data_IF_639628072851
#
_entry.id   IF_639628072851
#
_cell.length_a   1.000
_cell.length_b   1.000
_cell.length_c   1.000
_cell.angle_alpha   90.00
_cell.angle_beta   90.00
_cell.angle_gamma   90.00
#
_symmetry.space_group_name_H-M   'P 1'
#
loop_
_entity.id
_entity.type
_entity.pdbx_description
1 polymer ?
#
# COMPACT_ATOMS: atom_id res chain seq x y z
N UNK A 1 22.65 1.68 11.30
CA UNK A 1 23.69 1.79 11.75
C UNK A 1 23.91 3.58 12.25
N UNK A 2 23.83 3.78 13.67
CA UNK A 2 23.55 4.81 14.43
C UNK A 2 24.97 5.56 14.77
N UNK A 3 24.72 6.95 14.63
CA UNK A 3 26.34 7.94 15.33
C UNK A 3 25.55 8.22 16.17
N UNK A 4 26.30 8.38 17.47
CA UNK A 4 25.71 8.88 18.80
C UNK A 4 27.04 10.34 19.42
N UNK A 5 26.22 11.06 20.00
CA UNK A 5 26.51 12.10 19.86
C UNK A 5 28.15 12.46 20.69
N UNK A 6 28.17 11.11 21.43
CA UNK A 6 29.60 11.02 22.36
C UNK A 6 30.79 10.11 20.68
N UNK A 7 30.63 10.03 19.69
CA UNK A 7 31.41 9.34 18.56
C UNK A 7 31.17 8.08 18.20
N UNK A 8 30.67 7.19 19.13
CA UNK A 8 30.26 5.76 19.23
C UNK A 8 29.17 5.57 18.11
N UNK A 9 29.53 4.46 17.87
CA UNK A 9 28.72 3.91 16.28
C UNK A 9 28.13 2.63 16.72
N UNK A 10 26.72 2.42 16.49
CA UNK A 10 26.17 1.71 16.54
C UNK A 10 25.55 0.53 15.51
N UNK A 11 25.78 -0.41 15.43
CA UNK A 11 25.25 -1.35 14.02
C UNK A 11 23.82 -1.98 14.75
N UNK A 12 22.62 -1.93 13.78
CA UNK A 12 21.74 -3.37 14.21
C UNK A 12 21.38 -3.61 12.58
N UNK A 13 21.00 -4.66 13.20
CA UNK A 13 21.11 -6.14 11.85
C UNK A 13 20.20 -6.88 12.37
N UNK A 14 19.41 -8.13 11.30
CA UNK A 14 18.97 -8.85 12.23
C UNK A 14 17.61 -9.50 10.86
N UNK A 15 17.28 -10.37 10.83
CA UNK A 15 16.22 -11.28 10.56
C UNK A 15 15.34 -12.33 11.09
N UNK A 16 14.12 -12.50 11.60
CA UNK A 16 13.69 -12.84 12.68
C UNK A 16 14.20 -13.09 14.01
N UNK A 17 15.38 -12.50 14.19
CA UNK A 17 16.53 -11.93 15.83
C UNK A 17 17.19 -10.78 15.04
N UNK A 18 16.76 -9.99 16.33
CA UNK A 18 17.67 -8.68 16.31
C UNK A 18 19.24 -8.54 16.78
N UNK A 19 19.85 -7.45 16.24
CA UNK A 19 21.49 -7.95 16.59
C UNK A 19 21.88 -6.77 16.69
N UNK A 20 22.74 -6.40 17.95
CA UNK A 20 23.37 -5.17 17.99
C UNK A 20 24.94 -4.82 18.33
N UNK A 21 25.76 -4.26 17.88
CA UNK A 21 27.04 -4.52 18.18
C UNK A 21 27.53 -3.19 17.67
N UNK A 22 29.02 -2.51 18.77
CA UNK A 22 29.68 -1.32 18.16
C UNK A 22 30.66 -1.53 17.30
N UNK A 23 30.89 -0.86 15.98
CA UNK A 23 32.17 -0.45 15.43
C UNK A 23 33.24 0.64 15.43
N UNK A 24 34.60 0.38 15.40
CA UNK A 24 35.63 1.61 15.47
C UNK A 24 34.83 2.51 14.80
N UNK A 25 34.64 3.71 15.11
CA UNK A 25 34.44 4.99 14.70
C UNK A 25 35.76 5.66 13.27
N UNK A 26 36.72 5.00 13.63
CA UNK A 26 38.06 5.74 12.80
C UNK A 26 37.88 4.65 11.56
N UNK A 27 37.37 3.65 11.10
CA UNK A 27 37.93 2.37 10.47
C UNK A 27 36.28 1.80 10.21
N UNK A 28 35.01 1.65 10.60
CA UNK A 28 33.86 1.74 10.73
C UNK A 28 33.60 -0.50 9.67
N UNK A 29 34.98 -0.78 10.29
CA UNK A 29 35.33 -2.53 10.14
C UNK A 29 35.72 -3.43 10.86
N UNK A 30 36.06 -2.92 11.82
CA UNK A 30 36.71 -3.16 13.31
C UNK A 30 35.39 -3.60 14.05
N UNK A 31 34.63 -4.63 14.83
CA UNK A 31 33.62 -4.77 15.87
C UNK A 31 34.54 -4.49 17.11
N UNK A 32 33.60 -3.57 18.20
CA UNK A 32 34.43 -3.40 19.23
C UNK A 32 34.24 -5.14 19.94
N UNK A 33 35.19 -5.62 20.81
CA UNK A 33 35.57 -6.63 21.77
C UNK A 33 33.94 -6.18 22.56
N UNK A 34 33.21 -7.45 22.98
CA UNK A 34 32.61 -7.25 23.89
C UNK A 34 30.86 -6.52 24.06
N UNK A 35 30.66 -6.20 22.75
CA UNK A 35 29.44 -5.03 22.29
C UNK A 35 28.52 -5.82 22.02
N UNK A 36 28.97 -7.29 21.36
CA UNK A 36 28.00 -7.60 20.77
C UNK A 36 26.74 -8.30 21.78
N UNK A 37 25.47 -7.63 21.31
CA UNK A 37 24.03 -8.53 21.61
C UNK A 37 23.29 -8.81 20.94
N UNK A 38 22.50 -9.87 21.38
CA UNK A 38 21.36 -10.77 20.74
C UNK A 38 20.43 -10.14 21.55
N UNK A 39 18.95 -10.16 20.39
CA UNK A 39 17.56 -9.93 20.68
C UNK A 39 17.24 -8.31 21.72
N UNK A 40 17.93 -7.35 21.35
CA UNK A 40 17.98 -5.89 21.60
C UNK A 40 16.38 -5.66 21.48
N UNK A 41 15.34 -6.31 19.86
CA UNK A 41 14.04 -5.94 20.03
C UNK A 41 14.12 -7.61 20.26
N UNK A 42 13.04 -8.23 20.74
CA UNK A 42 12.50 -9.53 21.47
C UNK A 42 11.56 -9.76 19.62
N UNK A 43 12.08 -11.28 19.14
CA UNK A 43 10.75 -11.71 18.39
C UNK A 43 9.64 -11.93 18.92
N UNK A 44 9.27 -12.25 19.56
CA UNK A 44 7.59 -12.32 20.34
C UNK A 44 6.92 -11.51 20.98
N UNK A 45 6.01 -11.34 20.55
CA UNK A 45 4.76 -10.60 21.34
C UNK A 45 5.02 -9.41 22.61
N UNK A 46 4.73 -8.46 22.52
CA UNK A 46 4.12 -7.08 21.14
C UNK A 46 4.94 -6.69 20.33
N UNK A 47 6.16 -7.16 20.92
CA UNK A 47 7.98 -6.68 19.57
C UNK A 47 7.68 -7.27 18.00
N UNK A 48 7.36 -8.70 17.97
CA UNK A 48 7.06 -9.49 16.83
C UNK A 48 8.22 -8.79 15.93
N UNK A 49 9.91 -8.79 16.29
CA UNK A 49 10.84 -8.27 15.59
C UNK A 49 11.41 -9.06 14.23
N UNK A 50 10.55 -8.83 12.78
CA UNK A 50 10.97 -9.39 11.81
C UNK A 50 12.62 -9.06 10.86
N UNK A 51 12.31 -7.04 10.86
CA UNK A 51 13.45 -7.04 9.80
C UNK A 51 13.45 -5.77 10.00
N UNK A 52 14.60 -5.23 9.02
CA UNK A 52 14.71 -4.07 8.89
C UNK A 52 14.79 -3.10 9.79
N UNK A 53 15.84 -3.07 10.65
CA UNK A 53 16.62 -1.96 11.90
C UNK A 53 16.30 -0.71 10.94
N UNK A 54 15.67 0.16 11.86
CA UNK A 54 16.23 1.67 11.55
C UNK A 54 16.42 2.44 12.94
N UNK A 55 17.21 2.64 13.44
CA UNK A 55 18.18 3.15 14.68
C UNK A 55 17.50 4.85 14.23
N UNK A 56 16.85 5.90 15.20
CA UNK A 56 17.00 6.89 15.37
C UNK A 56 17.31 7.71 16.99
N UNK A 57 18.16 8.52 16.71
CA UNK A 57 18.20 9.84 18.06
C UNK A 57 17.33 10.70 18.47
N UNK A 58 15.99 10.77 19.19
CA UNK A 58 15.19 11.67 19.03
C UNK A 58 14.86 12.22 20.27
N UNK A 59 15.70 13.59 20.64
CA UNK A 59 15.21 14.41 22.00
C UNK A 59 16.24 13.58 23.37
N UNK A 60 16.79 13.01 22.88
CA UNK A 60 17.98 12.22 23.54
C UNK A 60 17.27 11.11 24.18
N UNK A 61 16.35 10.40 23.21
CA UNK A 61 16.21 9.08 23.55
C UNK A 61 16.32 8.52 22.21
N UNK A 62 16.61 6.87 22.23
CA UNK A 62 16.51 6.01 21.28
C UNK A 62 15.48 5.40 20.32
N UNK A 63 14.74 5.35 19.33
CA UNK A 63 14.03 4.82 18.71
C UNK A 63 14.67 3.91 17.81
N UNK A 64 13.86 2.21 17.79
CA UNK A 64 14.11 0.95 16.68
C UNK A 64 13.16 1.40 15.93
N UNK A 65 13.26 1.53 14.94
CA UNK A 65 12.05 1.42 13.56
C UNK A 65 12.28 0.15 13.09
N UNK A 66 11.25 -0.71 13.05
CA UNK A 66 11.75 -2.05 12.41
C UNK A 66 10.72 -2.79 11.68
N UNK A 67 10.55 -4.01 11.09
CA UNK A 67 9.40 -4.50 10.32
C UNK A 67 8.59 -5.26 11.13
N UNK A 68 7.42 -5.51 11.36
CA UNK A 68 6.95 -6.26 12.05
C UNK A 68 6.54 -7.63 11.20
N UNK A 69 7.08 -8.95 12.35
CA UNK A 69 6.41 -10.27 11.54
C UNK A 69 5.11 -10.51 11.95
N UNK A 70 4.11 -10.18 12.43
CA UNK A 70 2.77 -10.30 12.56
C UNK A 70 2.29 -8.83 12.72
N UNK A 71 1.33 -8.49 11.84
CA UNK A 71 1.42 -8.58 9.83
C UNK A 71 2.74 -7.97 9.22
N UNK A 72 3.38 -8.68 8.66
CA UNK A 72 4.56 -7.80 8.17
C UNK A 72 4.57 -6.78 7.44
N UNK A 73 3.13 -6.07 6.79
CA UNK A 73 2.86 -5.16 5.88
C UNK A 73 3.36 -3.63 7.49
N UNK A 74 4.05 -4.11 8.15
CA UNK A 74 3.48 -2.65 9.45
C UNK A 74 4.94 -2.73 9.96
N UNK A 75 5.20 -1.29 9.46
CA UNK A 75 6.64 -0.90 10.63
C UNK A 75 6.22 -0.55 11.99
N UNK A 76 6.70 -1.22 12.73
CA UNK A 76 6.55 -0.61 14.52
C UNK A 76 7.85 -0.20 14.89
N UNK A 77 7.55 0.39 16.11
CA UNK A 77 8.86 1.30 17.12
C UNK A 77 8.71 0.62 18.58
N UNK A 78 9.97 1.21 19.03
CA UNK A 78 10.03 0.58 20.39
C UNK A 78 11.38 2.00 20.52
N UNK A 79 11.04 2.61 22.24
CA UNK A 79 11.96 3.51 22.67
C UNK A 79 13.19 2.81 23.79
N UNK A 80 13.75 3.71 24.01
CA UNK A 80 15.19 3.39 24.89
C UNK A 80 15.73 4.68 25.50
N UNK A 81 16.29 4.89 26.52
CA UNK A 81 17.15 5.94 26.95
C UNK A 81 18.27 5.42 26.93
N UNK A 82 19.08 4.07 26.29
CA UNK A 82 20.11 3.91 26.08
C UNK A 82 19.98 3.17 24.10
N UNK A 83 21.23 3.41 23.60
CA UNK A 83 21.47 2.53 22.10
C UNK A 83 21.58 1.75 22.19
N UNK A 84 21.42 0.75 23.67
CA UNK A 84 21.58 -0.55 24.02
C UNK A 84 20.52 -1.38 24.95
N UNK A 85 19.39 -0.16 24.63
CA UNK A 85 18.40 -1.28 25.27
C UNK A 85 18.19 -0.83 26.83
N UNK A 86 17.29 -1.32 27.78
CA UNK A 86 16.03 -2.30 27.40
C UNK A 86 15.24 -0.86 26.08
N UNK A 87 14.76 -1.79 25.15
CA UNK A 87 13.65 -1.25 24.81
C UNK A 87 12.47 -1.42 24.90
N UNK A 88 11.24 -0.43 25.12
CA UNK A 88 9.80 -0.45 25.32
C UNK A 88 9.07 -0.37 23.89
N UNK A 89 7.60 -1.29 23.63
CA UNK A 89 7.47 -1.20 22.22
C UNK A 89 6.22 -0.22 22.16
N UNK A 90 6.36 0.45 21.39
CA UNK A 90 5.54 1.90 21.31
C UNK A 90 4.58 1.72 20.22
N UNK A 91 3.99 0.52 19.83
CA UNK A 91 3.22 0.92 18.78
C UNK A 91 3.59 0.65 16.62
N UNK A 92 2.76 0.54 16.40
CA UNK A 92 2.31 0.87 14.66
C UNK A 92 2.49 2.04 14.31
N UNK A 93 3.46 2.40 13.31
CA UNK A 93 3.97 3.65 12.82
C UNK A 93 3.00 3.74 11.86
N UNK A 94 2.83 2.57 10.34
CA UNK A 94 2.02 2.71 9.66
C UNK A 94 1.53 1.01 9.31
N UNK A 95 1.00 0.53 8.34
CA UNK A 95 0.39 -1.07 7.92
C UNK A 95 0.10 -0.33 6.39
N UNK A 96 1.03 -0.64 5.58
CA UNK A 96 0.52 -0.43 3.94
C UNK A 96 -0.07 -1.68 3.16
N UNK A 97 -0.32 -2.59 4.22
CA UNK A 97 -1.11 -4.16 4.33
C UNK A 97 -3.16 -3.79 4.11
N UNK A 98 -3.63 -2.89 5.04
CA UNK A 98 -4.62 -2.48 5.06
C UNK A 98 -5.57 -2.09 3.85
N UNK A 99 -5.54 -1.49 2.93
CA UNK A 99 -6.66 -1.06 2.02
C UNK A 99 -5.13 -1.27 0.78
N UNK A 100 -3.97 -1.62 0.30
CA UNK A 100 -3.50 -2.11 -0.93
C UNK A 100 -3.05 -3.99 -0.54
N UNK A 101 -2.42 -4.06 -1.49
CA UNK A 101 -1.61 -5.32 -1.64
C UNK A 101 -0.54 -5.45 -0.62
N UNK A 102 -0.49 -6.44 0.53
CA UNK A 102 0.02 -6.05 1.49
C UNK A 102 1.57 -7.04 0.93
N UNK A 103 2.86 -7.05 2.11
CA UNK A 103 3.73 -7.49 2.08
C UNK A 103 4.58 -6.97 3.01
N UNK A 104 5.97 -7.82 3.00
CA UNK A 104 7.00 -6.86 3.98
C UNK A 104 7.10 -5.56 3.46
N UNK A 105 7.07 -4.42 4.48
CA UNK A 105 7.51 -3.39 4.84
C UNK A 105 8.99 -3.20 5.42
N UNK A 106 10.07 -2.00 4.74
CA UNK A 106 11.29 -1.64 5.02
C UNK A 106 10.77 0.41 4.79
N UNK A 107 11.68 0.89 6.26
CA UNK A 107 11.62 2.67 6.00
C UNK A 107 11.93 2.98 7.69
N UNK A 108 11.33 3.74 7.94
CA UNK A 108 12.10 4.82 8.63
C UNK A 108 11.22 5.96 9.48
N UNK A 109 11.69 6.99 10.00
CA UNK A 109 11.01 8.20 10.02
C UNK A 109 12.09 9.14 10.29
N UNK A 110 11.70 10.74 9.68
CA UNK A 110 13.11 11.60 9.75
C UNK A 110 12.07 13.10 9.70
N UNK A 111 12.32 13.71 10.42
CA UNK A 111 12.23 15.48 9.84
C UNK A 111 12.48 15.80 8.92
N UNK A 112 11.89 16.48 7.95
CA UNK A 112 12.57 17.28 7.17
C UNK A 112 11.53 18.92 7.63
N UNK A 113 12.51 19.36 7.19
CA UNK A 113 11.99 21.66 8.04
C UNK A 113 11.56 20.65 9.34
N UNK A 114 10.27 21.67 9.62
CA UNK A 114 9.57 21.36 10.92
C UNK A 114 8.43 20.11 10.63
N UNK A 115 8.46 19.10 9.96
CA UNK A 115 7.46 18.41 9.78
C UNK A 115 8.44 17.17 9.93
N UNK A 116 7.74 15.99 10.75
CA UNK A 116 7.97 14.75 10.21
C UNK A 116 7.39 13.83 9.36
N UNK A 117 7.98 12.85 8.83
CA UNK A 117 7.55 11.79 7.82
C UNK A 117 7.94 10.54 9.16
N UNK A 118 7.03 9.64 7.85
CA UNK A 118 7.38 8.07 7.96
C UNK A 118 7.74 7.88 6.39
N UNK A 119 9.00 7.45 6.41
CA UNK A 119 9.02 6.47 4.83
C UNK A 119 9.14 5.26 5.41
N UNK A 120 8.53 4.63 3.92
CA UNK A 120 8.29 3.10 3.84
C UNK A 120 7.97 2.71 2.59
N UNK A 121 7.90 1.61 2.01
CA UNK A 121 7.34 0.88 0.75
C UNK A 121 5.64 0.40 0.24
N UNK A 122 5.87 0.66 -0.67
CA UNK A 122 4.24 -0.23 -1.01
C UNK A 122 4.92 -1.16 -2.45
N UNK A 123 4.06 -2.01 -2.57
CA UNK A 123 4.43 -3.25 -3.37
C UNK A 123 3.84 -2.75 -4.84
N UNK A 124 4.31 -3.00 -5.98
CA UNK A 124 4.72 -2.77 -7.35
C UNK A 124 4.50 -3.91 -8.23
N UNK A 125 3.77 -4.02 -9.42
CA UNK A 125 4.03 -5.40 -10.32
C UNK A 125 3.50 -6.47 -10.03
N UNK A 126 3.04 -6.40 -9.06
CA UNK A 126 2.15 -7.81 -7.97
C UNK A 126 3.38 -8.74 -7.63
N UNK A 127 4.51 -7.92 -7.14
CA UNK A 127 5.69 -8.76 -6.74
C UNK A 127 5.85 -8.44 -5.23
N UNK A 128 6.64 -8.99 -4.46
CA UNK A 128 7.23 -8.61 -3.55
C UNK A 128 8.33 -8.28 -3.60
N UNK A 129 9.01 -8.72 -4.37
CA UNK A 129 10.56 -8.05 -5.02
C UNK A 129 9.94 -6.38 -6.00
N UNK A 130 9.19 -6.54 -6.06
CA UNK A 130 9.30 -4.98 -6.07
C UNK A 130 8.38 -3.46 -5.85
N UNK A 131 8.90 -2.42 -5.43
CA UNK A 131 8.52 -1.46 -4.66
C UNK A 131 8.38 -0.52 -4.82
N UNK A 132 7.53 0.81 -4.66
CA UNK A 132 8.11 1.80 -4.58
C UNK A 132 7.73 2.66 -3.14
N UNK A 133 9.07 3.49 -2.82
CA UNK A 133 9.68 4.30 -1.77
C UNK A 133 7.82 5.32 -1.54
N UNK A 134 7.67 5.47 -0.10
CA UNK A 134 6.70 6.32 -0.07
C UNK A 134 6.55 7.06 1.17
N UNK A 135 6.09 8.30 1.63
CA UNK A 135 6.13 9.32 2.32
C UNK A 135 4.92 9.78 2.82
N UNK A 136 4.85 9.84 4.10
CA UNK A 136 3.53 10.25 4.64
C UNK A 136 3.69 10.82 6.12
N UNK A 137 3.02 12.10 6.26
CA UNK A 137 3.40 13.07 7.26
C UNK A 137 2.87 12.22 8.48
N UNK A 138 3.55 12.46 10.14
CA UNK A 138 3.29 12.00 11.11
C UNK A 138 3.64 12.93 12.08
N UNK A 139 3.00 12.89 13.48
CA UNK A 139 3.32 13.84 14.44
C UNK A 139 4.04 12.91 15.68
N UNK A 140 5.23 13.77 16.16
CA UNK A 140 5.78 13.18 17.35
C UNK A 140 5.13 14.39 18.59
N UNK A 141 4.21 13.27 19.29
CA UNK A 141 3.85 13.61 20.35
C UNK A 141 4.78 14.50 21.44
N UNK A 142 3.77 14.71 22.47
CA UNK A 142 4.78 15.75 23.70
C UNK A 142 5.21 14.09 24.40
N UNK A 143 4.31 13.07 24.79
CA UNK A 143 4.92 12.07 25.61
C UNK A 143 6.24 11.27 24.63
N UNK A 144 7.05 11.53 23.59
CA UNK A 144 7.74 11.09 22.58
C UNK A 144 7.26 10.15 21.95
N UNK A 145 5.86 9.73 21.42
CA UNK A 145 4.93 8.79 20.81
C UNK A 145 4.98 8.99 19.62
N UNK A 146 4.62 8.77 18.38
CA UNK A 146 4.27 8.84 16.73
C UNK A 146 3.20 8.49 17.00
N UNK A 147 1.78 9.57 16.13
CA UNK A 147 0.65 9.02 15.57
C UNK A 147 0.99 8.40 14.42
N UNK A 148 0.47 7.23 14.48
CA UNK A 148 0.30 5.90 13.23
C UNK A 148 -0.18 6.47 12.15
N UNK A 149 0.90 6.76 11.03
CA UNK A 149 -0.08 6.99 10.11
C UNK A 149 -0.75 6.62 8.98
N UNK A 150 -1.54 7.20 8.08
CA UNK A 150 -2.36 6.15 7.22
C UNK A 150 -1.91 6.65 6.08
N UNK A 151 -1.62 5.70 4.81
CA UNK A 151 -1.19 5.70 3.54
C UNK A 151 -2.07 6.58 2.39
N UNK A 152 -1.74 7.42 2.24
CA UNK A 152 -2.32 8.62 0.72
C UNK A 152 -1.57 8.64 0.20
N UNK A 153 -1.91 9.47 -0.76
CA UNK A 153 -1.63 9.73 -2.17
C UNK A 153 -0.90 11.47 -1.94
N UNK A 154 -0.48 11.59 -0.99
CA UNK A 154 -0.08 13.16 -0.82
C UNK A 154 1.61 13.31 -0.97
N UNK A 155 2.54 12.22 -0.15
CA UNK A 155 3.34 12.32 -0.49
C UNK A 155 3.92 13.34 0.82
N UNK A 156 4.84 14.08 0.06
CA UNK A 156 5.21 14.94 0.63
C UNK A 156 4.52 16.61 0.83
N UNK A 157 3.28 16.55 -0.25
CA UNK A 157 2.27 17.65 -0.24
C UNK A 157 1.42 17.59 0.74
N UNK A 158 0.48 18.83 0.99
CA UNK A 158 -0.17 18.91 2.36
C UNK A 158 -1.39 18.82 1.37
N UNK A 159 -1.64 18.84 0.47
CA UNK A 159 -3.22 18.77 -0.31
C UNK A 159 -2.91 18.13 -2.03
N UNK A 160 -3.47 17.37 -2.78
CA UNK A 160 -3.61 17.54 -3.99
C UNK A 160 -4.47 18.36 -5.21
N UNK A 161 -3.86 18.48 -5.83
CA UNK A 161 -4.61 19.33 -6.87
C UNK A 161 -5.49 19.17 -8.03
N UNK A 162 -6.91 18.30 -7.57
CA UNK A 162 -7.85 17.88 -8.81
C UNK A 162 -7.62 18.07 -9.73
N UNK A 163 -7.67 19.12 -10.44
CA UNK A 163 -7.66 19.91 -11.62
C UNK A 163 -6.13 19.34 -12.28
N UNK A 164 -5.45 18.87 -12.16
CA UNK A 164 -3.74 18.37 -12.69
C UNK A 164 -4.48 16.69 -13.10
N UNK A 165 -3.65 16.42 -14.16
CA UNK A 165 -3.79 14.85 -14.38
C UNK A 165 -3.34 14.25 -13.08
N UNK A 166 -4.09 13.24 -12.39
CA UNK A 166 -3.16 12.40 -11.47
C UNK A 166 -2.55 11.36 -11.50
N UNK A 167 -1.87 10.98 -11.12
CA UNK A 167 -0.60 10.02 -11.74
C UNK A 167 -1.20 8.72 -11.24
N UNK A 168 -1.16 7.51 -11.69
CA UNK A 168 -1.79 6.00 -11.35
C UNK A 168 -1.00 5.38 -9.91
N UNK A 169 0.61 5.70 -9.95
CA UNK A 169 1.49 5.59 -9.05
C UNK A 169 1.27 6.27 -7.83
N UNK A 170 0.62 6.92 -7.66
CA UNK A 170 -0.34 7.65 -6.52
C UNK A 170 -1.46 6.73 -5.65
N UNK A 171 -2.16 5.74 -6.54
CA UNK A 171 -3.18 5.17 -5.28
C UNK A 171 -2.32 4.50 -4.44
N UNK A 172 -3.33 4.99 -2.93
CA UNK A 172 -3.27 4.36 -2.16
C UNK A 172 -3.67 3.75 -0.95
N UNK A 173 -5.06 2.75 -2.09
CA UNK A 173 -5.91 1.53 -1.95
C UNK A 173 -6.26 1.14 -3.73
N UNK A 174 -6.02 -0.18 -3.53
CA UNK A 174 -6.11 -1.04 -4.81
C UNK A 174 -6.66 -2.55 -3.89
N UNK A 175 -7.73 -3.02 -4.47
CA UNK A 175 -8.05 -4.31 -4.09
C UNK A 175 -8.52 -5.01 -5.13
N UNK A 176 -8.92 -6.43 -5.17
CA UNK A 176 -9.35 -7.37 -5.94
C UNK A 176 -8.15 -7.37 -7.46
N UNK A 177 -7.16 -7.65 -6.55
CA UNK A 177 -5.75 -7.67 -7.46
C UNK A 177 -5.22 -6.84 -8.05
N UNK A 178 -5.52 -5.53 -8.18
CA UNK A 178 -5.45 -4.38 -8.65
C UNK A 178 -3.72 -4.40 -8.38
N UNK A 179 -3.09 -3.14 -8.99
CA UNK A 179 -1.63 -3.52 -8.63
C UNK A 179 -1.31 -2.06 -9.87
N UNK A 180 -0.03 -1.53 -9.32
CA UNK A 180 0.55 -0.63 -10.02
C UNK A 180 1.85 -1.43 -10.84
N UNK A 181 1.50 -1.02 -12.36
CA UNK A 181 2.27 -2.25 -13.04
C UNK A 181 3.04 -0.76 -13.87
N UNK A 182 4.83 -1.36 -13.47
CA UNK A 182 5.63 -0.72 -15.11
C UNK A 182 5.38 -1.07 -16.19
N UNK A 183 4.98 -0.39 -17.31
CA UNK A 183 5.21 -0.73 -18.82
C UNK A 183 6.73 -0.51 -19.57
N UNK A 184 7.12 0.56 -19.17
CA UNK A 184 8.66 1.36 -19.41
C UNK A 184 8.88 1.93 -17.71
N UNK A 185 9.93 2.64 -17.83
CA UNK A 185 10.55 3.47 -16.93
C UNK A 185 10.32 4.83 -16.62
N UNK A 186 9.32 5.41 -17.81
CA UNK A 186 8.71 6.33 -17.60
C UNK A 186 6.61 6.27 -17.58
N UNK A 187 6.35 4.87 -17.59
CA UNK A 187 5.20 4.85 -18.22
C UNK A 187 5.02 3.80 -16.90
N UNK A 188 3.90 4.10 -16.33
CA UNK A 188 3.00 3.15 -15.23
C UNK A 188 1.79 3.59 -15.49
N UNK A 189 1.13 2.11 -14.77
CA UNK A 189 -0.96 1.98 -15.30
C UNK A 189 -0.84 1.07 -13.94
N UNK A 190 -2.38 1.35 -13.49
CA UNK A 190 -2.85 0.40 -12.75
C UNK A 190 -3.13 -0.79 -14.07
N UNK A 191 -2.89 -1.84 -13.05
CA UNK A 191 -3.52 -3.23 -14.25
C UNK A 191 -4.12 -4.20 -13.07
N UNK A 192 -4.66 -5.06 -14.07
CA UNK A 192 -5.28 -6.50 -13.05
C UNK A 192 -6.53 -5.84 -12.59
N UNK A 193 -7.15 -4.87 -13.15
CA UNK A 193 -8.49 -4.64 -12.51
C UNK A 193 -9.61 -5.34 -13.10
N UNK A 194 -9.91 -6.38 -11.19
CA UNK A 194 -11.32 -6.52 -11.70
C UNK A 194 -12.32 -6.60 -11.51
N UNK A 195 -13.77 -6.91 -11.76
CA UNK A 195 -15.18 -6.43 -11.28
C UNK A 195 -14.60 -6.48 -9.18
N UNK A 196 -15.35 -4.98 -9.00
CA UNK A 196 -15.59 -4.83 -7.41
C UNK A 196 -14.13 -4.14 -7.04
N UNK A 197 -13.50 -4.33 -7.79
CA UNK A 197 -11.67 -3.39 -8.21
C UNK A 197 -12.16 -2.08 -7.46
N UNK A 198 -11.71 -1.73 -6.05
CA UNK A 198 -11.00 -0.24 -5.96
C UNK A 198 -10.08 0.42 -5.93
N UNK A 199 -10.24 1.44 -7.01
CA UNK A 199 -8.77 2.37 -6.49
C UNK A 199 -8.88 3.55 -6.42
N UNK A 200 -8.31 3.31 -4.92
CA UNK A 200 -8.42 4.97 -4.05
C UNK A 200 -7.49 6.00 -4.09
N UNK A 201 -7.21 6.95 -4.26
CA UNK A 201 -6.79 8.33 -4.21
C UNK A 201 -6.33 9.09 -3.27
N UNK A 202 -6.37 9.29 -2.10
CA UNK A 202 -6.06 10.35 -0.53
C UNK A 202 -6.18 11.92 -0.73
N UNK A 203 -7.08 12.33 -0.86
CA UNK A 203 -6.93 13.76 -0.60
C UNK A 203 -6.53 15.12 -1.63
N UNK A 204 -7.51 15.18 -2.08
CA UNK A 204 -7.49 16.58 -3.25
C UNK A 204 -8.48 17.87 -2.73
N UNK A 205 -7.82 19.01 -3.10
CA UNK A 205 -8.76 20.04 -2.52
C UNK A 205 -9.42 20.47 -3.60
N UNK A 206 -10.96 20.70 -3.64
CA UNK A 206 -11.81 20.89 -4.66
C UNK A 206 -12.19 22.83 -4.61
N UNK A 207 -11.45 23.31 -3.17
CA UNK A 207 -11.75 24.65 -3.00
C UNK A 207 -13.20 25.13 -2.74
N UNK A 208 -13.93 26.36 -2.95
CA UNK A 208 -15.42 26.27 -2.48
C UNK A 208 -16.05 25.80 -4.02
N UNK A 209 -15.86 25.44 -4.38
CA UNK A 209 -16.94 25.01 -5.97
C UNK A 209 -18.25 23.97 -5.26
N UNK A 210 -19.42 24.99 -5.50
CA UNK A 210 -21.09 24.01 -4.95
C UNK A 210 -21.75 24.95 -6.54
N UNK A 211 -21.48 24.15 -6.91
CA UNK A 211 -22.56 23.93 -7.89
C UNK A 211 -22.78 22.58 -8.78
N UNK A 212 -23.54 22.70 -9.77
CA UNK A 212 -24.01 21.43 -10.63
C UNK A 212 -23.23 21.13 -11.79
N UNK A 213 -22.27 20.29 -11.97
CA UNK A 213 -21.80 19.54 -12.50
C UNK A 213 -20.58 19.34 -13.02
N UNK A 214 -19.64 19.26 -12.02
CA UNK A 214 -17.82 18.92 -12.97
C UNK A 214 -17.94 17.47 -13.36
N UNK A 215 -16.71 17.88 -14.12
CA UNK A 215 -16.49 16.49 -15.16
C UNK A 215 -15.33 15.93 -14.37
N UNK A 216 -15.51 14.41 -13.83
CA UNK A 216 -13.97 13.75 -13.80
C UNK A 216 -13.78 12.94 -15.51
N UNK A 217 -12.56 13.07 -15.74
CA UNK A 217 -12.15 12.19 -17.00
C UNK A 217 -11.16 11.97 -16.60
N UNK A 218 -11.17 10.26 -16.93
CA UNK A 218 -10.36 8.79 -16.79
C UNK A 218 -9.69 8.62 -18.30
N UNK A 219 -8.04 8.80 -18.02
CA UNK A 219 -7.92 7.88 -18.85
C UNK A 219 -7.33 6.66 -18.91
N UNK A 220 -7.93 5.97 -19.67
CA UNK A 220 -7.55 4.07 -19.79
C UNK A 220 -6.79 3.24 -21.50
N UNK A 221 -7.06 2.29 -21.19
CA UNK A 221 -6.50 1.64 -22.56
C UNK A 221 -6.57 0.09 -22.55
N UNK A 222 -6.26 -0.55 -23.23
CA UNK A 222 -6.44 -1.91 -23.56
C UNK A 222 -7.66 -2.02 -22.67
N UNK A 223 -9.07 -1.96 -22.90
CA UNK A 223 -10.68 -1.97 -22.78
C UNK A 223 -10.82 -3.12 -23.83
N UNK A 224 -10.66 -4.09 -23.28
CA UNK A 224 -11.51 -5.49 -23.35
C UNK A 224 -12.57 -4.90 -23.82
N UNK A 225 -13.24 -4.63 -23.06
CA UNK A 225 -15.19 -4.61 -23.03
C UNK A 225 -15.85 -3.79 -22.49
N UNK A 226 -17.20 -3.47 -22.46
CA UNK A 226 -17.95 -2.67 -21.65
C UNK A 226 -18.22 -2.86 -20.13
N UNK A 227 -18.25 -1.19 -19.26
CA UNK A 227 -18.69 -1.50 -18.15
C UNK A 227 -18.85 -0.28 -17.04
N UNK A 228 -18.53 -0.33 -16.21
CA UNK A 228 -18.73 1.06 -15.53
C UNK A 228 -17.53 1.66 -14.18
N UNK A 229 -17.41 2.68 -14.44
CA UNK A 229 -16.75 3.09 -13.03
C UNK A 229 -17.18 3.92 -12.42
N UNK A 230 -17.92 3.90 -11.12
CA UNK A 230 -18.50 4.03 -10.25
C UNK A 230 -17.04 5.38 -9.40
N UNK A 231 -17.67 6.42 -9.14
CA UNK A 231 -17.09 7.40 -8.66
C UNK A 231 -17.43 7.85 -7.28
N UNK A 232 -16.44 7.49 -5.98
CA UNK A 232 -17.13 7.55 -4.78
C UNK A 232 -16.17 9.31 -4.02
N UNK A 233 -16.53 9.80 -3.47
CA UNK A 233 -16.07 10.56 -2.71
C UNK A 233 -16.39 9.75 -0.82
N UNK A 234 -14.57 10.29 -0.71
CA UNK A 234 -14.65 9.94 0.52
C UNK A 234 -14.30 8.27 1.49
N UNK A 235 -14.70 7.38 0.64
CA UNK A 235 -15.20 6.01 0.74
C UNK A 235 -15.79 5.46 0.08
N UNK A 236 -16.02 4.10 -0.31
CA UNK A 236 -16.80 2.60 -1.07
C UNK A 236 -17.68 2.35 0.31
N UNK A 237 -18.72 2.35 0.29
CA UNK A 237 -19.86 1.53 0.94
C UNK A 237 -19.81 0.36 0.72
N UNK A 238 -19.70 -0.89 1.99
CA UNK A 238 -19.78 -2.32 1.54
C UNK A 238 -21.10 -2.60 0.59
N UNK A 239 -21.96 -1.97 0.82
CA UNK A 239 -23.71 -2.02 -0.08
C UNK A 239 -22.79 -2.23 -1.32
N UNK A 240 -22.13 -0.92 -2.06
CA UNK A 240 -21.86 -0.65 -3.29
C UNK A 240 -20.89 -2.04 -3.80
N UNK A 241 -20.07 -1.99 -3.04
CA UNK A 241 -19.06 -3.31 -3.34
C UNK A 241 -19.80 -4.55 -3.63
N UNK A 242 -20.73 -5.11 -2.46
CA UNK A 242 -21.56 -6.25 -2.51
C UNK A 242 -22.65 -6.10 -3.93
N UNK A 243 -23.09 -4.76 -4.39
CA UNK A 243 -23.86 -4.74 -5.49
C UNK A 243 -23.27 -4.39 -6.58
N UNK A 244 -21.85 -4.31 -6.59
CA UNK A 244 -20.96 -4.08 -8.15
C UNK A 244 -20.09 -5.07 -8.08
N UNK A 245 -19.83 -5.64 -7.48
CA UNK A 245 -18.68 -6.89 -7.22
C UNK A 245 -19.51 -7.69 -7.52
N UNK A 246 -19.24 -8.77 -8.98
CA UNK A 246 -19.62 -9.77 -9.02
C UNK A 246 -18.96 -11.19 -8.70
N UNK A 247 -19.68 -11.61 -7.84
CA UNK A 247 -19.08 -12.84 -6.81
C UNK A 247 -17.76 -13.92 -7.63
N UNK A 248 -16.72 -13.93 -7.38
CA UNK A 248 -16.00 -14.99 -8.11
C UNK A 248 -16.77 -16.29 -8.30
N UNK A 249 -16.92 -16.69 -9.26
CA UNK A 249 -17.73 -18.24 -9.47
C UNK A 249 -16.85 -18.99 -8.74
N UNK A 250 -16.49 -19.74 -7.59
CA UNK A 250 -16.09 -20.96 -7.13
C UNK A 250 -16.09 -21.78 -8.76
N UNK A 251 -15.43 -22.59 -9.09
CA UNK A 251 -15.62 -23.54 -9.50
C UNK A 251 -16.05 -24.44 -9.37
N UNK A 252 -17.60 -24.69 -9.97
CA UNK A 252 -17.99 -26.04 -10.08
C UNK A 252 -17.37 -26.66 -11.11
N UNK A 253 -17.10 -27.79 -11.17
CA UNK A 253 -16.02 -28.28 -11.72
C UNK A 253 -16.56 -28.50 -12.92
N UNK A 254 -15.91 -27.73 -13.97
CA UNK A 254 -16.68 -27.89 -15.46
C UNK A 254 -16.31 -29.59 -15.39
N UNK A 255 -17.13 -30.21 -16.18
CA UNK A 255 -17.67 -32.02 -16.36
C UNK A 255 -15.87 -31.94 -17.03
N UNK A 256 -15.33 -33.20 -16.59
CA UNK A 256 -13.72 -33.30 -17.50
C UNK A 256 -13.44 -33.50 -18.61
N UNK A 257 -12.70 -32.87 -19.23
CA UNK A 257 -11.87 -32.31 -20.36
C UNK A 257 -11.29 -33.57 -20.61
N UNK A 258 -10.97 -34.21 -21.20
CA UNK A 258 -9.75 -35.47 -21.04
C UNK A 258 -8.36 -34.59 -21.34
N UNK A 259 -7.79 -34.97 -20.14
CA UNK A 259 -5.87 -34.76 -19.66
C UNK A 259 -5.59 -34.67 -21.38
N UNK A 260 -4.79 -34.36 -21.80
CA UNK A 260 -3.68 -34.19 -22.33
C UNK A 260 -2.51 -33.47 -21.63
N UNK A 261 -1.42 -35.22 -21.95
CA UNK A 261 0.00 -35.59 -21.06
C UNK A 261 0.90 -34.19 -21.72
N UNK A 262 1.22 -33.25 -21.17
CA UNK A 262 2.62 -32.95 -20.92
C UNK A 262 2.65 -31.95 -19.62
N UNK A 263 3.52 -32.41 -18.57
CA UNK A 263 3.95 -32.02 -17.67
C UNK A 263 5.48 -31.51 -17.49
N UNK A 264 5.68 -29.95 -17.95
CA UNK A 264 6.64 -29.28 -17.59
C UNK A 264 6.92 -29.41 -16.11
N UNK A 265 8.01 -30.14 -16.00
CA UNK A 265 8.84 -30.44 -14.69
C UNK A 265 10.28 -29.21 -14.53
N UNK A 266 10.43 -28.12 -14.56
CA UNK A 266 11.31 -27.10 -14.43
C UNK A 266 10.77 -25.84 -13.44
N UNK A 267 10.70 -26.17 -12.23
CA UNK A 267 10.74 -24.99 -11.84
C UNK A 267 10.85 -25.04 -10.20
N UNK A 268 12.18 -25.20 -9.56
CA UNK A 268 12.63 -25.40 -7.93
C UNK A 268 12.96 -23.87 -7.35
N UNK A 269 11.83 -22.88 -7.06
CA UNK A 269 12.25 -21.71 -6.38
C UNK A 269 12.28 -22.24 -4.88
N UNK A 270 13.43 -22.04 -4.76
CA UNK A 270 13.65 -21.48 -3.12
C UNK A 270 12.05 -21.05 -2.19
N UNK A 271 12.73 -22.47 -1.19
CA UNK A 271 11.08 -22.01 -0.29
C UNK A 271 10.95 -20.61 0.57
N UNK A 272 9.32 -20.43 0.54
CA UNK A 272 8.94 -19.72 1.55
C UNK A 272 8.08 -20.79 2.17
N UNK A 273 7.78 -20.92 3.23
CA UNK A 273 6.99 -22.01 3.51
C UNK A 273 5.47 -21.45 2.95
N UNK A 274 4.48 -22.64 2.79
CA UNK A 274 2.99 -22.64 2.47
C UNK A 274 2.30 -21.78 2.76
N UNK A 275 2.40 -21.46 4.06
CA UNK A 275 1.90 -20.73 5.24
C UNK A 275 1.41 -19.03 5.09
N UNK A 276 2.97 -18.74 4.15
CA UNK A 276 3.25 -17.36 4.05
C UNK A 276 2.58 -17.09 2.70
N UNK A 277 2.34 -18.14 1.86
CA UNK A 277 1.85 -18.54 0.77
C UNK A 277 0.21 -18.02 0.88
N UNK A 278 -0.62 -18.65 1.88
CA UNK A 278 -1.47 -18.84 2.13
C UNK A 278 -2.32 -16.79 2.73
N UNK A 279 -1.33 -16.47 3.84
CA UNK A 279 -1.52 -15.18 3.88
C UNK A 279 -1.80 -13.95 2.52
N UNK A 280 -0.78 -14.49 1.13
CA UNK A 280 -1.26 -14.19 -0.29
C UNK A 280 -2.56 -14.02 -0.46
N UNK A 281 -2.98 -15.69 -0.64
CA UNK A 281 -4.23 -15.60 -1.23
C UNK A 281 -5.41 -15.48 -0.53
N UNK A 282 -5.22 -15.42 1.20
CA UNK A 282 -6.75 -14.96 2.05
C UNK A 282 -7.58 -14.21 1.37
N UNK A 283 -8.94 -13.95 0.34
CA UNK A 283 -9.83 -13.27 0.14
C UNK A 283 -9.65 -12.25 1.67
N UNK A 284 -9.37 -12.22 2.75
CA UNK A 284 -9.70 -11.63 4.10
C UNK A 284 -9.09 -10.35 4.09
N UNK A 285 -8.59 -9.84 2.92
CA UNK A 285 -8.33 -8.25 2.85
C UNK A 285 -9.47 -7.57 2.95
N UNK A 286 -10.56 -7.65 4.36
CA UNK A 286 -11.41 -6.79 4.56
C UNK A 286 -11.01 -5.90 5.58
N UNK A 287 -9.99 -5.09 4.92
CA UNK A 287 -9.46 -4.20 6.09
C UNK A 287 -9.47 -3.96 7.40
N UNK A 288 -8.42 -3.76 7.96
CA UNK A 288 -8.24 -3.62 9.28
C UNK A 288 -8.28 -2.73 10.13
N UNK A 289 -8.72 -1.57 9.08
CA UNK A 289 -9.15 0.12 8.74
C UNK A 289 -10.18 0.19 8.27
N UNK A 290 -10.30 -0.64 7.75
CA UNK A 290 -11.89 -0.30 6.92
C UNK A 290 -11.37 0.44 4.85
N UNK A 291 -11.96 -0.23 4.29
CA UNK A 291 -12.08 1.10 3.30
C UNK A 291 -13.75 2.25 3.93
N UNK A 292 -12.81 3.21 3.95
CA UNK A 292 -13.62 4.08 4.44
C UNK A 292 -15.14 4.12 4.48
N UNK A 293 -15.91 3.52 5.10
CA UNK A 293 -17.26 2.81 4.67
C UNK A 293 -18.54 4.10 4.24
N UNK A 294 -17.72 5.36 4.54
CA UNK A 294 -18.89 6.18 5.05
C UNK A 294 -19.23 6.88 3.71
N UNK A 295 -18.38 6.32 2.66
CA UNK A 295 -18.36 7.44 1.59
C UNK A 295 -19.90 7.87 1.13
N UNK A 296 -19.78 8.32 -0.56
CA UNK A 296 -20.93 8.39 -1.05
C UNK A 296 -20.30 8.65 -2.56
N UNK A 297 -21.56 7.84 -3.86
CA UNK A 297 -21.25 7.58 -5.40
C UNK A 297 -21.43 8.96 -5.71
N UNK A 298 -20.67 9.63 -6.50
CA UNK A 298 -20.90 11.32 -6.89
C UNK A 298 -21.08 11.23 -8.66
N UNK A 299 -20.78 10.16 -9.22
CA UNK A 299 -20.85 9.70 -10.67
C UNK A 299 -20.45 8.31 -11.13
N UNK A 300 -20.82 8.49 -12.12
CA UNK A 300 -20.74 6.97 -13.35
C UNK A 300 -19.88 7.05 -14.23
N UNK A 301 -18.61 6.83 -14.77
CA UNK A 301 -18.50 6.72 -16.14
C UNK A 301 -18.88 5.57 -16.95
N UNK A 302 -19.27 5.88 -17.58
CA UNK A 302 -19.27 3.82 -18.82
C UNK A 302 -18.06 3.96 -19.78
N UNK A 303 -17.90 2.72 -19.85
CA UNK A 303 -16.51 2.81 -20.71
C UNK A 303 -17.08 1.59 -21.68
N UNK A 304 -16.37 1.48 -23.23
CA UNK A 304 -16.81 0.65 -23.99
C UNK A 304 -15.89 -0.05 -24.60
N UNK A 305 -15.55 -1.18 -25.42
CA UNK A 305 -14.03 -1.93 -25.80
C UNK A 305 -13.40 -0.76 -27.09
N UNK A 306 -12.28 -0.86 -26.65
CA UNK A 306 -11.40 0.29 -27.08
C UNK A 306 -11.43 1.64 -26.45
N UNK A 307 -12.24 1.64 -25.64
CA UNK A 307 -11.38 2.88 -24.56
C UNK A 307 -10.47 3.23 -24.43
N UNK A 308 -10.45 4.97 -24.80
CA UNK A 308 -9.17 5.20 -24.83
C UNK A 308 -9.06 6.63 -23.23
N UNK A 309 -10.06 7.50 -23.43
CA UNK A 309 -10.90 8.37 -22.44
C UNK A 309 -12.45 8.10 -22.16
N UNK A 310 -12.48 8.17 -20.97
CA UNK A 310 -14.05 7.80 -20.56
C UNK A 310 -14.40 9.39 -19.41
N UNK A 311 -15.60 9.58 -19.66
CA UNK A 311 -15.79 10.98 -18.85
C UNK A 311 -17.29 10.73 -18.17
N UNK A 312 -17.51 11.46 -16.43
CA UNK A 312 -18.46 11.44 -16.11
C UNK A 312 -19.02 12.71 -16.10
N UNK A 313 -20.02 13.36 -15.86
CA UNK A 313 -20.78 14.32 -14.77
C UNK A 313 -21.12 13.69 -13.52
N UNK A 314 -20.12 14.73 -12.65
CA UNK A 314 -20.52 14.08 -10.99
C UNK A 314 -20.59 15.03 -10.23
N UNK A 315 -21.18 15.17 -9.36
CA UNK A 315 -21.81 16.05 -8.19
C UNK A 315 -20.31 16.71 -7.91
N UNK A 316 -20.63 18.15 -7.84
CA UNK A 316 -20.08 19.64 -7.17
C UNK A 316 -19.44 18.87 -5.63
N UNK A 317 -17.60 18.73 -5.87
CA UNK A 317 -17.59 18.74 -4.58
C UNK A 317 -16.76 19.99 -4.32
N UNK A 318 -16.41 20.76 -2.81
CA UNK A 318 -16.11 21.42 -2.02
C UNK A 318 -15.42 21.17 -0.54
N UNK A 319 -13.56 21.79 -0.87
CA UNK A 319 -12.88 21.30 0.04
C UNK A 319 -12.05 19.76 0.07
N UNK A 320 -11.68 19.07 1.18
CA UNK A 320 -10.44 18.19 1.05
C UNK A 320 -11.25 16.60 1.37
N UNK A 321 -11.34 15.98 0.03
CA UNK A 321 -11.87 14.76 -0.40
C UNK A 321 -10.72 13.69 -1.07
N UNK A 322 -11.12 12.46 -0.61
CA UNK A 322 -10.29 11.01 -1.12
C UNK A 322 -11.65 10.57 -1.98
N UNK A 323 -10.82 10.11 -3.43
CA UNK A 323 -11.46 9.97 -4.77
C UNK A 323 -11.53 8.33 -4.92
N UNK A 324 -12.61 7.94 -5.14
CA UNK A 324 -12.14 6.40 -5.14
C UNK A 324 -13.22 5.52 -6.62
N UNK A 325 -12.60 4.97 -7.35
CA UNK A 325 -13.07 4.32 -8.59
C UNK A 325 -13.37 2.65 -7.72
N UNK A 326 -14.77 2.89 -8.24
CA UNK A 326 -15.74 0.86 -7.88
C UNK A 326 -16.09 0.38 -9.70
N UNK A 327 -15.47 -0.85 -9.85
CA UNK A 327 -15.44 -0.98 -11.10
C UNK A 327 -16.46 -2.10 -11.52
N UNK A 328 -17.31 -1.84 -12.14
CA UNK A 328 -18.69 -2.85 -12.43
C UNK A 328 -17.93 -3.58 -14.54
N UNK A 329 -17.97 -4.72 -14.52
CA UNK A 329 -17.67 -5.15 -15.59
C UNK A 329 -19.37 -5.36 -16.56
N UNK A 330 -19.62 -5.26 -17.27
CA UNK A 330 -21.24 -5.49 -17.99
C UNK A 330 -21.39 -6.43 -18.89
N UNK A 331 -20.81 -7.92 -18.22
CA UNK A 331 -20.72 -9.23 -19.02
C UNK A 331 -22.04 -9.97 -18.50
N UNK A 332 -22.83 -10.48 -19.99
CA UNK A 332 -23.70 -11.07 -19.18
C UNK A 332 -23.79 -12.92 -20.11
N UNK A 333 -24.63 -13.20 -19.48
CA UNK A 333 -24.76 -14.94 -20.46
C UNK A 333 -23.67 -15.88 -20.53
N UNK A 334 -23.50 -16.77 -21.29
CA UNK A 334 -22.62 -17.82 -21.04
C UNK A 334 -21.30 -17.67 -21.37
N UNK A 335 -20.65 -16.44 -22.35
CA UNK A 335 -19.79 -15.85 -22.93
C UNK A 335 -19.12 -15.14 -21.14
N UNK A 336 -19.67 -14.99 -19.94
CA UNK A 336 -18.79 -14.32 -19.05
C UNK A 336 -18.61 -14.32 -18.25
N UNK A 337 -18.54 -15.68 -17.92
CA UNK A 337 -17.46 -16.52 -16.64
C UNK A 337 -16.05 -16.66 -17.55
N UNK A 338 -15.83 -16.35 -18.89
CA UNK A 338 -14.14 -16.53 -19.30
C UNK A 338 -13.51 -15.13 -18.83
N UNK A 339 -14.45 -14.21 -18.47
CA UNK A 339 -13.88 -12.56 -18.18
C UNK A 339 -13.26 -12.65 -16.32
N UNK A 340 -13.77 -13.56 -15.94
CA UNK A 340 -13.90 -13.75 -13.99
C UNK A 340 -12.49 -13.76 -14.11
N UNK A 341 -11.51 -12.60 -13.35
CA UNK A 341 -10.48 -12.55 -12.40
C UNK A 341 -9.58 -12.17 -14.02
N UNK A 342 -9.99 -11.56 -14.83
CA UNK A 342 -8.91 -11.06 -16.17
C UNK A 342 -9.19 -9.40 -16.38
N UNK A 343 -7.89 -8.87 -16.68
CA UNK A 343 -8.33 -7.22 -16.77
C UNK A 343 -8.96 -7.06 -17.46
N UNK A 344 -9.94 -5.66 -16.72
CA UNK A 344 -10.93 -5.20 -17.51
C UNK A 344 -10.59 -4.03 -18.53
N UNK A 345 -9.35 -3.02 -17.87
CA UNK A 345 -8.91 -2.32 -18.52
C UNK A 345 -7.21 -2.20 -18.07
N UNK A 346 -6.52 -0.85 -18.16
CA UNK A 346 -5.48 -0.18 -17.69
C UNK A 346 -5.76 1.44 -17.55
N UNK A 347 -5.28 1.46 -16.38
CA UNK A 347 -6.36 3.03 -15.44
C UNK A 347 -4.89 3.58 -16.06
N UNK A 348 -4.64 4.89 -16.05
CA UNK A 348 -3.34 6.11 -16.77
C UNK A 348 -3.55 7.11 -16.11
N UNK A 349 -4.63 7.49 -15.21
CA UNK A 349 -4.62 8.34 -14.27
C UNK A 349 -6.27 9.11 -14.73
N UNK A 350 -6.77 10.41 -13.77
CA UNK A 350 -7.55 11.18 -13.91
C UNK A 350 -7.71 12.37 -14.34
N UNK A 351 -9.05 13.88 -13.91
CA UNK A 351 -8.44 15.32 -13.84
C UNK A 351 -10.14 15.19 -13.65
N UNK A 352 -10.29 16.25 -12.74
CA UNK A 352 -11.54 17.04 -12.77
C UNK A 352 -11.37 17.90 -13.42
N UNK A 353 -12.42 18.72 -14.05
CA UNK A 353 -12.82 20.25 -14.57
C UNK A 353 -14.23 20.33 -14.29
N UNK A 354 -14.40 22.12 -14.07
CA UNK A 354 -15.51 22.71 -13.74
C UNK A 354 -15.99 23.10 -15.20
#
# INVERSE_FOLDING_TARGET
TLVDDDGRVYVYCGFLRSYMFEVNPDNMYEVIDGSFKMDIIPNTAPFNFFEACSPRKINGKYYMIYSSAEPTSQLVYAVSDSPTGPFEYKGTLIDSGCDYPGGNDHGSVAKVGDQWYIFYHKMTNGSIMSRVGCADRITLNEDGTFTQAEMTSQGFEEILNPYRVTNPQMACVLTNGATITERTPFDQCITKITDGAVLGFKYFDFGSHSGSGMKCTIKLDNCYMSGKIHIFADGVPQEAIDKYARPIFDDEPFAEEKKSKRADKSAKVYGFSGKVLEQFSSSDYTSRYGLCREGREIGCAEFSSNASVVSATVEGLSGKHAIYFLVEGRYKGWGGHYMDGRNLFDFFGFVFQV
#
